data_IF_914937452043
#
_entry.id   IF_914937452043
#
_cell.length_a   1.000
_cell.length_b   1.000
_cell.length_c   1.000
_cell.angle_alpha   90.00
_cell.angle_beta   90.00
_cell.angle_gamma   90.00
#
_symmetry.space_group_name_H-M   'P 1'
#
loop_
_entity.id
_entity.type
_entity.pdbx_description
1 polymer ?
#
# COMPACT_ATOMS: atom_id res chain seq x y z
N UNK A 1 20.83 -24.20 5.52
CA UNK A 1 20.65 -23.84 3.97
C UNK A 1 21.90 -23.11 3.12
N UNK A 2 22.16 -24.15 2.00
CA UNK A 2 23.46 -23.22 0.94
C UNK A 2 22.56 -22.03 0.85
N UNK A 3 23.48 -21.27 0.36
CA UNK A 3 23.23 -19.55 0.17
C UNK A 3 23.01 -19.46 -1.62
N UNK A 4 21.84 -19.27 -1.88
CA UNK A 4 21.42 -18.66 -2.98
C UNK A 4 22.68 -17.89 -3.93
N UNK A 5 23.25 -18.64 -5.20
CA UNK A 5 24.28 -18.20 -6.00
C UNK A 5 23.59 -16.69 -6.17
N UNK A 6 24.15 -15.33 -6.11
CA UNK A 6 24.19 -14.05 -6.72
C UNK A 6 23.27 -13.91 -7.76
N UNK A 7 22.27 -13.78 -8.35
CA UNK A 7 22.00 -13.78 -9.68
C UNK A 7 22.50 -12.66 -10.65
N UNK A 8 23.44 -13.20 -12.25
CA UNK A 8 24.27 -12.40 -12.41
C UNK A 8 23.10 -11.31 -13.19
N UNK A 9 23.69 -10.40 -13.35
CA UNK A 9 22.84 -8.97 -14.26
C UNK A 9 22.81 -9.47 -15.32
N UNK A 10 23.65 -10.20 -16.16
CA UNK A 10 23.71 -10.67 -17.58
C UNK A 10 22.12 -12.06 -17.75
N UNK A 11 22.63 -12.38 -16.87
CA UNK A 11 21.33 -13.62 -16.52
C UNK A 11 19.97 -12.84 -16.80
N UNK A 12 19.91 -11.89 -15.86
CA UNK A 12 18.42 -11.38 -15.70
C UNK A 12 18.03 -10.70 -17.22
N UNK A 13 18.89 -9.95 -17.94
CA UNK A 13 18.61 -9.27 -18.86
C UNK A 13 18.64 -10.17 -20.04
N UNK A 14 19.45 -11.42 -19.83
CA UNK A 14 18.99 -12.32 -20.86
C UNK A 14 17.27 -13.43 -20.79
N UNK A 15 16.99 -14.20 -19.41
CA UNK A 15 15.69 -13.87 -19.41
C UNK A 15 14.70 -12.91 -19.65
N UNK A 16 14.84 -11.81 -19.54
CA UNK A 16 13.58 -10.42 -19.90
C UNK A 16 13.65 -10.22 -21.23
N UNK A 17 14.39 -10.74 -22.07
CA UNK A 17 15.02 -10.49 -23.16
C UNK A 17 14.16 -11.73 -23.97
N UNK A 18 14.32 -13.09 -23.72
CA UNK A 18 13.67 -14.10 -24.03
C UNK A 18 12.07 -14.47 -23.68
N UNK A 19 11.90 -13.74 -22.59
CA UNK A 19 10.41 -13.15 -22.11
C UNK A 19 9.58 -12.64 -23.57
N UNK A 20 10.35 -11.36 -23.89
CA UNK A 20 9.89 -10.29 -24.94
C UNK A 20 9.97 -11.67 -26.33
N UNK A 21 10.61 -12.10 -26.53
CA UNK A 21 10.95 -12.89 -28.09
C UNK A 21 9.32 -14.01 -27.83
N UNK A 22 9.51 -14.96 -27.11
CA UNK A 22 8.17 -15.36 -26.83
C UNK A 22 7.32 -14.73 -26.54
N UNK A 23 6.91 -13.54 -26.41
CA UNK A 23 5.48 -12.70 -26.69
C UNK A 23 5.52 -12.31 -28.06
N UNK A 24 6.45 -11.75 -28.91
CA UNK A 24 6.52 -11.74 -30.15
C UNK A 24 6.39 -12.88 -31.10
N UNK A 25 6.76 -14.02 -30.60
CA UNK A 25 6.36 -15.62 -31.77
C UNK A 25 4.86 -16.18 -31.33
N UNK A 26 4.17 -15.62 -30.42
CA UNK A 26 2.99 -15.52 -30.24
C UNK A 26 1.87 -14.89 -31.43
N UNK A 27 2.61 -13.73 -31.32
CA UNK A 27 1.74 -12.64 -32.18
C UNK A 27 1.65 -12.96 -34.11
N UNK A 28 2.67 -13.88 -34.22
CA UNK A 28 3.00 -13.96 -35.74
C UNK A 28 2.21 -15.36 -36.08
N UNK A 29 1.89 -16.10 -35.18
CA UNK A 29 0.96 -17.22 -35.48
C UNK A 29 -0.59 -17.31 -35.93
N UNK A 30 -0.98 -16.04 -35.71
CA UNK A 30 -2.04 -15.49 -35.97
C UNK A 30 -2.39 -14.88 -37.23
N UNK A 31 -1.25 -14.66 -38.34
CA UNK A 31 -1.69 -13.79 -39.84
C UNK A 31 -1.44 -14.37 -40.42
N UNK A 32 -1.10 -15.43 -40.66
CA UNK A 32 -1.17 -16.80 -41.96
C UNK A 32 -2.83 -17.31 -42.52
N UNK A 33 -3.67 -16.31 -42.56
CA UNK A 33 -4.63 -16.45 -44.01
C UNK A 33 -5.69 -15.44 -44.14
N UNK A 34 -6.24 -15.27 -45.30
CA UNK A 34 -7.01 -14.30 -45.71
C UNK A 34 -6.66 -12.91 -46.76
N UNK A 35 -6.33 -12.52 -47.62
CA UNK A 35 -6.11 -11.29 -48.38
C UNK A 35 -7.17 -11.19 -48.79
N UNK A 36 -8.26 -9.92 -48.99
CA UNK A 36 -9.01 -9.38 -50.06
C UNK A 36 -9.54 -8.07 -49.40
N UNK A 37 -9.79 -7.25 -50.20
CA UNK A 37 -9.85 -5.58 -50.02
C UNK A 37 -10.88 -5.14 -49.66
N UNK A 38 -11.69 -4.37 -48.97
CA UNK A 38 -12.34 -3.14 -49.14
C UNK A 38 -12.62 -2.17 -48.13
N UNK A 39 -12.51 -0.77 -48.16
CA UNK A 39 -12.48 0.27 -46.62
C UNK A 39 -13.76 0.37 -46.00
N UNK A 40 -13.53 0.75 -44.77
CA UNK A 40 -14.09 2.02 -44.09
C UNK A 40 -13.53 2.26 -42.47
N UNK A 41 -12.93 2.90 -42.22
CA UNK A 41 -12.00 2.50 -40.91
C UNK A 41 -12.86 3.38 -39.77
N UNK A 42 -13.76 2.23 -39.13
CA UNK A 42 -14.23 3.29 -37.55
C UNK A 42 -13.64 2.07 -36.53
N UNK A 43 -12.55 2.61 -35.89
CA UNK A 43 -11.48 2.19 -34.89
C UNK A 43 -12.57 2.47 -33.48
N UNK A 44 -12.79 0.51 -33.56
CA UNK A 44 -13.31 0.16 -32.89
C UNK A 44 -11.93 -0.59 -31.99
N UNK A 45 -11.79 0.25 -30.93
CA UNK A 45 -10.94 -0.16 -29.43
C UNK A 45 -11.14 -1.34 -28.81
N UNK A 46 -10.94 -2.69 -29.48
CA UNK A 46 -10.94 -3.46 -28.97
C UNK A 46 -9.54 -4.06 -27.92
N UNK A 47 -10.21 -3.33 -27.09
CA UNK A 47 -9.10 -4.17 -25.46
C UNK A 47 -9.45 -5.48 -25.51
N UNK A 48 -7.90 -6.21 -25.84
CA UNK A 48 -7.69 -7.49 -25.67
C UNK A 48 -7.60 -8.26 -24.39
N UNK A 49 -8.77 -8.17 -23.71
CA UNK A 49 -9.02 -9.19 -22.69
C UNK A 49 -8.84 -10.60 -22.80
N UNK A 50 -7.49 -11.46 -22.77
CA UNK A 50 -7.23 -13.05 -23.20
C UNK A 50 -8.10 -13.80 -22.07
N UNK A 51 -8.57 -14.49 -22.26
CA UNK A 51 -9.29 -15.52 -21.48
C UNK A 51 -10.36 -15.42 -20.33
N UNK A 52 -11.38 -15.42 -20.60
CA UNK A 52 -12.95 -15.62 -19.53
C UNK A 52 -12.93 -17.43 -19.80
N UNK A 53 -12.81 -18.20 -18.46
CA UNK A 53 -13.37 -19.18 -18.62
C UNK A 53 -14.56 -19.41 -17.59
N UNK A 54 -15.85 -20.03 -18.05
CA UNK A 54 -17.19 -19.54 -17.13
C UNK A 54 -17.37 -20.30 -16.02
N UNK A 55 -17.00 -19.47 -14.77
CA UNK A 55 -17.33 -20.12 -13.67
C UNK A 55 -18.27 -18.49 -12.51
N UNK A 56 -18.89 -18.92 -11.34
CA UNK A 56 -19.75 -17.97 -10.56
C UNK A 56 -19.08 -16.71 -10.00
N UNK A 57 -17.81 -17.03 -10.08
CA UNK A 57 -17.22 -15.44 -10.09
C UNK A 57 -17.58 -14.26 -10.75
N UNK A 58 -18.09 -14.32 -11.63
CA UNK A 58 -18.19 -12.65 -13.11
C UNK A 58 -17.94 -11.80 -11.84
N UNK A 59 -18.38 -11.64 -10.88
CA UNK A 59 -18.58 -10.50 -9.48
C UNK A 59 -17.64 -9.99 -9.60
N UNK A 60 -16.27 -10.29 -9.01
CA UNK A 60 -15.27 -10.06 -8.74
C UNK A 60 -13.93 -9.42 -9.68
N UNK A 61 -13.62 -8.25 -9.76
CA UNK A 61 -12.63 -8.26 -10.79
C UNK A 61 -11.17 -8.13 -9.58
N UNK A 62 -10.42 -9.11 -10.00
CA UNK A 62 -8.90 -9.39 -9.45
C UNK A 62 -7.88 -8.87 -10.45
N UNK A 63 -7.51 -7.81 -9.38
CA UNK A 63 -5.67 -6.95 -10.03
C UNK A 63 -4.54 -7.30 -9.92
N UNK A 64 -4.10 -7.41 -10.99
CA UNK A 64 -2.69 -7.94 -11.61
C UNK A 64 -2.75 -9.19 -11.89
N UNK A 65 -3.58 -9.78 -12.61
CA UNK A 65 -3.79 -11.58 -12.51
C UNK A 65 -2.91 -12.08 -13.35
N UNK A 66 -2.08 -12.55 -13.14
CA UNK A 66 -0.79 -13.81 -13.98
C UNK A 66 -1.55 -14.97 -14.33
N UNK A 67 -0.85 -15.36 -15.46
CA UNK A 67 -1.81 -16.43 -16.63
C UNK A 67 -0.71 -17.84 -15.66
N UNK A 68 -2.40 -18.67 -14.67
CA UNK A 68 -2.27 -19.59 -14.29
C UNK A 68 -1.05 -20.55 -14.61
N UNK A 69 0.12 -20.78 -14.87
CA UNK A 69 0.99 -21.79 -15.28
C UNK A 69 0.90 -23.36 -13.83
N UNK A 70 0.45 -23.43 -13.70
CA UNK A 70 -0.41 -24.48 -12.90
C UNK A 70 0.40 -23.48 -11.45
N UNK A 71 0.81 -24.41 -10.27
CA UNK A 71 1.46 -24.45 -9.06
C UNK A 71 2.37 -24.12 -8.79
N UNK A 72 2.99 -23.70 -8.93
CA UNK A 72 4.75 -23.03 -9.06
C UNK A 72 5.28 -24.49 -8.61
N UNK A 73 6.86 -23.71 -8.90
CA UNK A 73 7.58 -25.04 -7.91
C UNK A 73 7.46 -24.81 -6.69
N UNK A 74 7.00 -25.68 -5.84
CA UNK A 74 6.64 -25.98 -4.32
C UNK A 74 5.42 -25.68 -3.92
N UNK A 75 4.60 -25.71 -5.07
CA UNK A 75 2.34 -25.38 -4.85
C UNK A 75 2.13 -24.15 -3.71
N UNK A 76 3.15 -23.00 -3.77
CA UNK A 76 3.45 -21.44 -4.42
C UNK A 76 2.16 -20.95 -5.04
N UNK A 77 1.08 -20.31 -4.82
CA UNK A 77 -0.07 -20.01 -5.23
C UNK A 77 0.68 -18.07 -5.74
N UNK A 78 1.04 -17.56 -6.72
CA UNK A 78 1.15 -15.88 -7.42
C UNK A 78 0.67 -15.19 -7.36
N UNK A 79 -0.77 -15.86 -6.40
CA UNK A 79 -1.99 -14.90 -6.80
C UNK A 79 -2.88 -14.77 -5.64
N UNK A 80 -2.67 -15.24 -4.95
CA UNK A 80 -3.16 -15.82 -3.16
C UNK A 80 -3.37 -14.10 -2.55
N UNK A 81 -2.57 -13.27 -2.55
CA UNK A 81 -2.53 -11.81 -2.05
C UNK A 81 -3.25 -10.70 -2.92
N UNK A 82 -3.38 -11.26 -3.96
CA UNK A 82 -4.68 -9.97 -5.04
C UNK A 82 -5.55 -9.36 -4.53
N UNK A 83 -5.33 -7.92 -4.54
CA UNK A 83 -6.88 -7.40 -4.13
C UNK A 83 -7.77 -7.69 -5.24
N UNK A 84 -9.27 -8.11 -4.57
CA UNK A 84 -10.45 -8.46 -5.11
C UNK A 84 -11.75 -7.22 -4.64
N UNK A 85 -11.70 -6.71 -5.81
CA UNK A 85 -13.15 -5.55 -6.17
C UNK A 85 -14.14 -6.35 -7.03
N UNK A 86 -15.37 -5.95 -6.35
CA UNK A 86 -16.35 -6.20 -6.84
C UNK A 86 -16.18 -5.84 -7.92
N UNK A 87 -16.95 -5.81 -9.54
CA UNK A 87 -17.22 -5.91 -10.76
C UNK A 87 -18.36 -4.80 -11.00
N UNK A 88 -17.95 -3.58 -11.41
CA UNK A 88 -19.29 -3.19 -12.04
C UNK A 88 -19.81 -4.17 -13.23
N UNK A 89 -21.44 -4.01 -13.66
CA UNK A 89 -21.54 -4.41 -14.68
C UNK A 89 -21.37 -3.52 -15.66
N UNK A 90 -21.66 -3.87 -16.80
CA UNK A 90 -21.30 -3.50 -18.18
C UNK A 90 -22.08 -2.53 -18.58
N UNK A 91 -23.26 -2.44 -18.45
CA UNK A 91 -24.34 -1.88 -17.93
C UNK A 91 -24.20 -0.38 -17.30
N UNK A 92 -23.89 -0.62 -16.07
CA UNK A 92 -23.35 0.36 -14.95
C UNK A 92 -22.18 1.05 -15.46
N UNK A 93 -21.52 0.63 -16.36
CA UNK A 93 -20.20 0.74 -16.62
C UNK A 93 -20.48 1.80 -17.93
N UNK A 94 -21.34 1.39 -19.13
CA UNK A 94 -21.69 2.01 -19.89
C UNK A 94 -22.77 3.75 -19.55
N UNK A 95 -23.48 3.19 -18.61
CA UNK A 95 -24.02 4.06 -17.99
C UNK A 95 -23.38 5.40 -17.88
N UNK A 96 -22.49 5.17 -17.19
CA UNK A 96 -21.74 6.41 -16.80
C UNK A 96 -20.87 6.91 -17.71
N UNK A 97 -20.10 6.28 -18.51
CA UNK A 97 -19.55 6.66 -19.28
C UNK A 97 -20.59 7.72 -20.88
N UNK A 98 -22.10 7.00 -20.74
CA UNK A 98 -22.78 7.90 -21.47
C UNK A 98 -23.15 9.46 -20.92
N UNK A 99 -23.21 9.34 -19.28
CA UNK A 99 -23.90 10.19 -18.43
C UNK A 99 -22.38 11.34 -18.45
N UNK A 100 -21.28 10.82 -18.36
CA UNK A 100 -19.77 11.51 -18.33
C UNK A 100 -19.46 12.41 -19.94
N UNK A 101 -20.39 12.13 -20.82
CA UNK A 101 -20.26 12.30 -22.26
C UNK A 101 -21.72 13.50 -22.69
N UNK A 102 -22.47 13.41 -21.66
CA UNK A 102 -24.06 14.34 -22.25
C UNK A 102 -23.76 15.24 -20.69
N UNK A 103 -23.18 15.38 -20.02
CA UNK A 103 -23.17 15.99 -18.81
C UNK A 103 -22.13 17.29 -19.00
N UNK A 104 -22.14 18.20 -19.32
CA UNK A 104 -21.29 19.40 -18.92
C UNK A 104 -21.11 19.70 -17.65
N UNK A 105 -19.37 19.84 -17.42
CA UNK A 105 -18.97 20.13 -16.00
C UNK A 105 -18.97 21.14 -15.54
N UNK A 106 -20.23 21.20 -14.79
CA UNK A 106 -20.29 22.89 -14.08
C UNK A 106 -19.46 22.85 -12.55
N UNK A 107 -18.78 24.18 -12.39
CA UNK A 107 -18.18 24.57 -11.40
C UNK A 107 -18.29 24.34 -10.36
N UNK A 108 -18.74 23.34 -9.45
CA UNK A 108 -19.14 23.05 -8.16
C UNK A 108 -18.30 24.06 -7.11
N UNK A 109 -18.98 24.42 -6.00
CA UNK A 109 -19.07 25.63 -4.72
C UNK A 109 -17.75 24.68 -3.71
N UNK A 110 -17.19 25.75 -3.02
CA UNK A 110 -15.51 25.61 -2.45
C UNK A 110 -16.50 24.37 -1.61
N UNK A 111 -17.30 24.64 -0.80
CA UNK A 111 -17.94 23.80 0.31
C UNK A 111 -18.59 22.50 -0.47
N UNK A 112 -19.42 22.28 -1.55
CA UNK A 112 -19.48 20.70 -2.58
C UNK A 112 -18.40 19.90 -1.94
N UNK A 113 -17.13 20.75 -2.37
CA UNK A 113 -15.42 20.38 -2.61
C UNK A 113 -14.74 19.37 -1.21
N UNK A 114 -15.81 20.55 -0.03
CA UNK A 114 -15.32 19.54 0.91
C UNK A 114 -15.83 17.71 1.22
N UNK A 115 -15.09 16.61 2.39
CA UNK A 115 -15.35 16.26 2.20
C UNK A 115 -15.66 15.71 3.68
N UNK A 116 -16.61 15.28 4.32
CA UNK A 116 -16.71 15.03 5.60
C UNK A 116 -16.56 13.84 5.81
N UNK A 117 -15.84 13.70 6.91
CA UNK A 117 -15.02 12.34 7.38
C UNK A 117 -16.63 10.87 7.34
N UNK A 118 -17.71 11.77 8.34
CA UNK A 118 -18.94 10.87 8.57
C UNK A 118 -19.87 10.91 7.42
N UNK A 119 -19.51 11.39 6.31
CA UNK A 119 -20.01 10.90 5.24
C UNK A 119 -19.64 9.67 4.93
N UNK A 120 -18.30 9.45 4.22
CA UNK A 120 -17.26 8.22 3.97
C UNK A 120 -17.40 7.85 4.87
N UNK A 121 -17.38 7.68 6.51
CA UNK A 121 -17.51 5.91 7.44
C UNK A 121 -18.69 6.63 8.03
N UNK A 122 -19.95 6.14 8.05
CA UNK A 122 -21.19 6.21 9.09
C UNK A 122 -21.05 5.42 10.28
N UNK A 123 -20.90 6.44 11.36
CA UNK A 123 -20.45 5.77 12.95
C UNK A 123 -21.65 5.15 12.85
N UNK A 124 -21.64 3.64 13.63
CA UNK A 124 -22.01 2.72 14.01
C UNK A 124 -22.91 2.03 12.60
N UNK A 125 -22.68 2.35 11.61
CA UNK A 125 -22.60 1.60 10.42
C UNK A 125 -22.14 -0.35 10.77
N UNK A 126 -22.54 -0.97 9.50
CA UNK A 126 -22.31 -2.24 9.43
C UNK A 126 -20.70 -2.37 8.52
N UNK A 127 -20.00 -1.27 8.05
CA UNK A 127 -18.74 -0.90 7.07
C UNK A 127 -17.90 -0.38 8.46
N UNK A 128 -17.24 -1.50 8.87
CA UNK A 128 -16.40 -1.51 9.37
C UNK A 128 -15.01 -2.16 9.10
N UNK A 129 -14.32 -3.33 9.42
CA UNK A 129 -13.46 -4.04 8.40
C UNK A 129 -13.50 -5.80 10.02
N UNK A 130 -13.03 -6.69 9.30
CA UNK A 130 -13.32 -8.10 9.61
C UNK A 130 -12.27 -7.67 10.67
N UNK A 131 -12.80 -8.22 11.92
CA UNK A 131 -11.89 -8.44 13.13
C UNK A 131 -11.88 -9.61 13.55
N UNK A 132 -10.42 -10.02 13.65
CA UNK A 132 -9.95 -11.43 13.66
C UNK A 132 -10.21 -11.86 14.82
N UNK A 133 -10.96 -13.44 14.45
CA UNK A 133 -11.99 -14.16 15.47
C UNK A 133 -10.64 -14.46 16.31
N UNK A 134 -11.02 -14.67 17.78
CA UNK A 134 -9.99 -15.22 18.76
C UNK A 134 -9.69 -16.41 18.67
N UNK A 135 -8.29 -17.02 19.18
CA UNK A 135 -7.92 -18.07 18.75
C UNK A 135 -6.76 -18.22 19.70
N UNK A 136 -6.41 -19.83 19.70
CA UNK A 136 -5.14 -20.01 20.64
C UNK A 136 -4.08 -21.06 19.94
N UNK A 137 -3.10 -21.48 20.46
CA UNK A 137 -2.22 -22.60 19.73
C UNK A 137 -2.26 -23.61 19.97
N UNK A 138 -3.67 -24.43 20.77
CA UNK A 138 -4.12 -25.69 20.68
C UNK A 138 -4.79 -26.05 19.06
N UNK A 139 -5.16 -25.17 18.84
CA UNK A 139 -6.38 -25.18 17.88
C UNK A 139 -5.32 -25.63 16.41
N UNK A 140 -6.02 -26.32 15.63
CA UNK A 140 -5.35 -26.64 14.49
C UNK A 140 -5.36 -25.70 13.59
N UNK A 141 -4.30 -25.49 12.41
CA UNK A 141 -4.18 -24.61 11.42
C UNK A 141 -5.42 -24.79 10.57
N UNK A 142 -5.77 -25.78 10.01
CA UNK A 142 -7.53 -26.32 9.66
C UNK A 142 -8.54 -25.39 10.41
N UNK A 143 -8.85 -25.74 11.32
CA UNK A 143 -9.73 -25.16 12.28
C UNK A 143 -9.64 -23.75 12.08
N UNK A 144 -8.17 -22.65 12.46
CA UNK A 144 -8.20 -21.54 13.00
C UNK A 144 -8.84 -20.96 11.38
N UNK A 145 -8.70 -21.47 10.13
CA UNK A 145 -8.20 -21.21 8.45
C UNK A 145 -10.29 -21.08 8.20
N UNK A 146 -10.99 -22.20 8.78
CA UNK A 146 -11.98 -22.41 8.76
C UNK A 146 -12.95 -21.51 9.35
N UNK A 147 -12.34 -21.01 11.11
CA UNK A 147 -13.08 -20.27 11.25
C UNK A 147 -12.97 -18.54 11.40
N UNK A 148 -11.43 -18.14 10.58
CA UNK A 148 -11.24 -17.15 10.12
C UNK A 148 -12.24 -17.27 8.85
N UNK A 149 -12.27 -18.25 7.74
CA UNK A 149 -13.22 -18.15 6.65
C UNK A 149 -14.91 -17.56 7.05
N UNK A 150 -15.33 -18.62 8.39
CA UNK A 150 -16.49 -18.53 8.36
C UNK A 150 -16.75 -16.78 8.76
N UNK A 151 -16.18 -16.38 9.57
CA UNK A 151 -15.87 -14.59 10.43
C UNK A 151 -16.18 -13.84 9.50
N UNK A 152 -15.63 -14.39 8.20
CA UNK A 152 -15.38 -12.95 7.01
C UNK A 152 -16.12 -13.22 5.99
N UNK A 153 -16.83 -14.47 5.96
CA UNK A 153 -18.15 -14.59 5.11
C UNK A 153 -19.47 -14.13 5.69
N UNK A 154 -19.17 -14.18 7.06
CA UNK A 154 -20.52 -13.61 7.93
C UNK A 154 -20.21 -12.39 7.89
N UNK A 155 -19.32 -11.27 7.86
CA UNK A 155 -19.03 -10.17 7.45
C UNK A 155 -19.08 -9.41 6.22
N UNK A 156 -19.05 -9.89 5.10
CA UNK A 156 -19.33 -10.12 3.95
C UNK A 156 -20.83 -9.59 3.78
N UNK A 157 -21.87 -10.81 4.43
CA UNK A 157 -23.10 -10.94 4.50
C UNK A 157 -23.89 -10.04 5.02
N UNK A 158 -23.25 -9.34 5.71
CA UNK A 158 -23.95 -8.34 6.86
C UNK A 158 -23.72 -7.08 6.07
N UNK A 159 -22.89 -6.81 5.23
CA UNK A 159 -22.30 -5.31 4.47
C UNK A 159 -23.44 -5.94 3.17
N UNK A 160 -23.50 -6.69 2.43
CA UNK A 160 -24.51 -7.08 1.31
C UNK A 160 -26.25 -6.94 2.16
N UNK A 161 -26.12 -7.21 2.90
CA UNK A 161 -27.46 -7.31 3.72
C UNK A 161 -27.78 -6.13 3.74
N UNK A 162 -27.03 -5.12 4.62
CA UNK A 162 -27.55 -3.74 4.45
C UNK A 162 -27.52 -2.50 3.47
N UNK A 163 -26.41 -2.89 2.59
CA UNK A 163 -26.04 -1.80 1.74
C UNK A 163 -25.90 -2.74 0.38
N UNK A 164 -26.72 -2.30 -0.59
CA UNK A 164 -26.73 -2.07 -2.37
C UNK A 164 -25.03 -2.08 -2.77
N UNK A 165 -24.62 -3.04 -3.58
CA UNK A 165 -22.80 -2.80 -4.38
C UNK A 165 -23.23 -1.10 -4.73
N UNK A 166 -24.41 -0.69 -5.74
CA UNK A 166 -24.03 0.58 -6.11
C UNK A 166 -23.55 1.55 -5.23
N UNK A 167 -23.88 1.83 -3.87
CA UNK A 167 -23.59 2.39 -2.50
C UNK A 167 -22.31 2.35 -2.40
N UNK A 168 -22.09 1.34 -2.25
CA UNK A 168 -20.24 0.95 -1.56
C UNK A 168 -19.42 1.14 -2.53
N UNK A 169 -18.12 2.27 -1.99
CA UNK A 169 -16.89 2.12 -2.46
C UNK A 169 -16.58 1.13 -2.50
N UNK A 170 -15.23 0.64 -3.57
CA UNK A 170 -14.60 -0.15 -3.87
C UNK A 170 -14.09 -1.42 -2.44
N UNK A 171 -13.75 -2.11 -1.97
CA UNK A 171 -13.41 -2.25 -0.66
C UNK A 171 -12.75 -4.15 -0.89
N UNK A 172 -11.87 -4.66 0.02
CA UNK A 172 -11.09 -5.65 -0.36
C UNK A 172 -12.30 -7.12 -0.10
N UNK A 173 -12.11 -8.13 -0.66
CA UNK A 173 -13.20 -9.29 -0.61
C UNK A 173 -12.00 -10.48 -0.52
N UNK A 174 -10.56 -10.07 -0.71
CA UNK A 174 -9.97 -11.58 -0.46
C UNK A 174 -9.18 -11.00 1.12
N UNK A 175 -9.97 -12.19 2.20
CA UNK A 175 -9.55 -13.04 3.05
C UNK A 175 -8.13 -12.54 3.74
N UNK A 176 -6.90 -13.47 2.03
CA UNK A 176 -5.69 -13.31 2.36
C UNK A 176 -5.20 -11.76 2.91
N UNK A 177 -5.62 -10.66 2.22
CA UNK A 177 -5.17 -9.57 2.53
C UNK A 177 -5.37 -9.20 3.95
N UNK A 178 -6.73 -9.28 4.23
CA UNK A 178 -7.57 -9.04 6.10
C UNK A 178 -6.34 -9.82 6.84
N UNK A 179 -5.63 -11.19 6.26
CA UNK A 179 -4.77 -12.15 7.44
C UNK A 179 -3.58 -10.75 7.31
N UNK A 180 -3.31 -10.55 6.14
CA UNK A 180 -1.79 -9.59 6.05
C UNK A 180 -2.44 -8.43 7.66
N UNK A 181 -3.20 -7.71 7.43
CA UNK A 181 -3.92 -6.86 8.42
C UNK A 181 -3.17 -7.09 10.20
N UNK A 182 -4.15 -8.52 10.13
CA UNK A 182 -4.29 -8.71 11.70
C UNK A 182 -3.03 -9.05 11.61
N UNK A 183 -2.16 -9.69 11.19
CA UNK A 183 -0.40 -10.10 11.39
C UNK A 183 0.38 -8.94 11.76
N UNK A 184 -0.37 -8.05 11.27
CA UNK A 184 0.87 -6.65 11.20
C UNK A 184 0.10 -5.91 12.58
N UNK A 185 -0.72 -5.82 12.80
CA UNK A 185 -1.24 -5.46 14.23
C UNK A 185 -0.86 -6.49 15.41
N UNK A 186 -1.00 -7.55 15.18
CA UNK A 186 -0.46 -8.36 16.33
C UNK A 186 1.06 -8.39 16.42
N UNK A 187 1.83 -8.34 15.46
CA UNK A 187 3.19 -7.81 15.72
C UNK A 187 3.67 -6.65 15.77
N UNK A 188 2.77 -5.61 15.71
CA UNK A 188 3.60 -4.06 15.88
C UNK A 188 3.30 -3.74 17.33
N UNK A 189 4.42 -3.04 18.02
CA UNK A 189 4.44 -2.31 18.78
C UNK A 189 3.58 -0.82 18.96
N UNK A 190 3.85 -0.08 17.46
CA UNK A 190 2.67 1.15 16.83
C UNK A 190 2.78 1.17 15.48
N UNK A 191 1.82 1.04 15.25
CA UNK A 191 1.14 1.17 13.78
C UNK A 191 1.26 2.91 13.48
N UNK A 192 1.61 2.36 11.82
CA UNK A 192 1.54 4.11 11.13
C UNK A 192 0.51 3.76 9.92
N UNK A 193 -0.44 4.55 10.52
CA UNK A 193 -1.67 5.05 9.68
C UNK A 193 -1.18 5.44 8.07
N UNK A 194 -0.99 5.29 7.47
CA UNK A 194 -0.35 5.96 6.13
C UNK A 194 -1.39 6.83 5.14
N UNK A 195 -1.10 8.39 4.58
CA UNK A 195 -2.52 8.88 4.19
C UNK A 195 -2.32 9.85 3.51
N UNK A 196 -2.90 10.01 2.17
CA UNK A 196 -1.99 11.15 1.30
C UNK A 196 -3.14 12.04 1.94
N UNK A 197 -2.33 13.47 1.98
CA UNK A 197 -2.27 14.43 2.44
C UNK A 197 -3.97 15.72 1.37
N UNK A 198 -4.18 15.04 0.33
CA UNK A 198 -4.88 15.60 -0.43
C UNK A 198 -6.30 15.07 -0.12
N UNK A 199 -6.56 14.08 -0.13
CA UNK A 199 -7.84 13.57 0.99
C UNK A 199 -7.99 12.42 2.18
N UNK A 200 -7.12 13.20 3.09
CA UNK A 200 -6.67 12.01 4.32
C UNK A 200 -7.93 10.92 5.28
N UNK A 201 -9.08 12.23 4.76
CA UNK A 201 -10.62 11.83 5.64
C UNK A 201 -11.09 10.60 4.55
N UNK A 202 -10.53 10.00 3.05
CA UNK A 202 -10.73 9.22 2.35
C UNK A 202 -10.01 7.57 2.83
N UNK A 203 -8.91 7.64 3.65
CA UNK A 203 -7.73 6.83 3.70
C UNK A 203 -7.45 6.63 5.58
N UNK A 204 -8.60 7.28 6.29
CA UNK A 204 -8.64 7.25 7.86
C UNK A 204 -9.61 6.39 7.96
N UNK A 205 -9.62 5.29 8.11
CA UNK A 205 -11.30 4.38 8.77
C UNK A 205 -11.18 4.81 10.04
N UNK A 206 -11.88 5.40 11.06
CA UNK A 206 -12.18 5.45 12.27
C UNK A 206 -12.21 4.35 12.83
N UNK A 207 -13.13 3.19 12.41
CA UNK A 207 -13.33 2.03 13.26
C UNK A 207 -12.02 1.14 13.28
N UNK A 208 -11.14 1.36 12.65
CA UNK A 208 -9.45 0.85 13.22
C UNK A 208 -8.95 1.47 14.03
N UNK A 209 -9.05 3.56 14.02
CA UNK A 209 -8.81 3.84 14.84
C UNK A 209 -8.97 3.74 16.80
N UNK A 210 -10.43 3.34 16.41
CA UNK A 210 -10.65 2.75 17.66
C UNK A 210 -10.29 1.71 18.31
N UNK A 211 -10.70 0.44 17.03
CA UNK A 211 -9.77 -0.68 17.49
C UNK A 211 -8.90 -0.65 18.09
N UNK A 212 -7.59 -0.07 17.04
CA UNK A 212 -6.32 -0.07 17.61
C UNK A 212 -6.15 0.74 18.68
N UNK A 213 -6.65 1.67 19.08
CA UNK A 213 -6.49 2.49 20.77
C UNK A 213 -6.96 2.02 21.34
N UNK A 214 -7.98 1.53 21.50
CA UNK A 214 -9.24 1.00 22.20
C UNK A 214 -9.02 -0.06 22.65
N UNK A 215 -9.50 -0.90 21.96
CA UNK A 215 -8.95 -2.73 22.31
C UNK A 215 -7.69 -2.96 22.04
N UNK A 216 -7.04 -2.70 21.11
CA UNK A 216 -5.77 -3.04 21.22
C UNK A 216 -4.41 -2.38 22.37
N UNK A 217 -4.74 -1.32 22.55
CA UNK A 217 -4.25 -0.60 23.50
C UNK A 217 -2.52 -0.02 22.69
N UNK A 218 -3.03 -0.15 21.48
CA UNK A 218 -1.14 0.27 20.71
C UNK A 218 -1.37 1.69 20.64
N UNK A 219 -0.41 2.30 20.18
CA UNK A 219 -0.37 3.65 19.55
C UNK A 219 -0.20 3.88 18.03
N UNK A 220 -1.33 4.77 17.77
CA UNK A 220 -1.12 4.79 16.57
C UNK A 220 -0.77 6.60 16.20
N UNK A 221 -0.13 6.14 14.52
CA UNK A 221 0.62 7.29 14.17
C UNK A 221 0.01 7.70 12.99
N UNK A 222 -0.65 8.43 12.93
CA UNK A 222 -0.96 8.75 11.47
C UNK A 222 -0.03 10.14 10.61
N UNK A 223 0.44 9.15 9.72
CA UNK A 223 1.54 9.64 8.69
C UNK A 223 0.48 10.61 7.63
N UNK A 224 0.79 11.50 7.37
CA UNK A 224 -0.15 12.53 6.64
C UNK A 224 1.40 12.53 5.45
N UNK A 225 1.05 11.66 4.28
CA UNK A 225 2.10 11.79 3.21
C UNK A 225 1.86 13.00 2.51
N UNK A 226 3.11 12.70 1.45
CA UNK A 226 2.84 13.50 -0.11
C UNK A 226 3.06 15.20 0.78
N UNK A 227 3.49 15.72 1.73
CA UNK A 227 2.66 17.04 2.01
C UNK A 227 3.53 18.06 0.95
N UNK A 228 4.44 17.95 0.26
CA UNK A 228 4.76 18.70 -1.01
C UNK A 228 3.79 18.84 -1.90
N UNK A 229 2.64 17.52 -1.86
CA UNK A 229 1.34 17.84 -3.37
C UNK A 229 0.15 19.05 -3.07
N UNK A 230 0.69 19.78 -0.78
CA UNK A 230 -0.45 20.34 -0.20
C UNK A 230 0.18 21.76 -0.09
N UNK A 231 -0.79 22.72 -0.12
CA UNK A 231 -0.17 24.09 0.57
C UNK A 231 -0.34 23.96 1.84
N UNK A 232 0.92 24.49 2.37
CA UNK A 232 1.24 24.50 4.18
C UNK A 232 -0.05 24.83 5.11
N UNK A 233 -0.78 25.84 4.51
CA UNK A 233 -2.27 25.92 5.03
C UNK A 233 -3.61 25.22 5.17
N UNK A 234 -3.11 24.38 4.38
CA UNK A 234 -4.06 22.98 4.28
C UNK A 234 -3.09 21.60 5.30
N UNK A 235 -2.26 21.85 4.81
CA UNK A 235 -1.54 20.61 5.68
C UNK A 235 -1.41 20.92 7.59
N UNK A 236 -1.58 22.42 7.63
CA UNK A 236 -1.80 22.73 9.37
C UNK A 236 -3.27 22.58 9.54
N UNK A 237 -4.29 22.71 8.52
CA UNK A 237 -5.79 22.64 8.87
C UNK A 237 -6.13 21.04 8.92
N UNK A 238 -5.41 20.62 8.27
CA UNK A 238 -5.57 18.66 8.39
C UNK A 238 -5.25 18.63 9.73
N UNK A 239 -3.73 18.76 10.01
CA UNK A 239 -2.99 18.32 11.67
C UNK A 239 -4.18 18.87 12.63
N UNK A 240 -4.58 20.18 12.48
CA UNK A 240 -5.69 20.63 13.37
C UNK A 240 -6.67 19.90 13.84
N UNK A 241 -7.28 19.48 12.69
CA UNK A 241 -8.60 18.56 12.43
C UNK A 241 -8.49 17.23 13.11
N UNK A 242 -7.22 16.38 12.83
CA UNK A 242 -7.48 15.29 13.56
C UNK A 242 -6.70 15.18 14.85
N UNK A 243 -6.42 16.25 15.09
CA UNK A 243 -5.79 16.46 16.47
C UNK A 243 -6.97 16.76 16.98
N UNK A 244 -7.92 17.73 17.10
CA UNK A 244 -9.21 18.00 17.57
C UNK A 244 -10.12 16.49 17.90
N UNK A 245 -10.10 16.07 16.43
CA UNK A 245 -11.72 14.89 16.47
C UNK A 245 -10.70 13.40 17.24
N UNK A 246 -9.44 13.27 17.02
CA UNK A 246 -8.61 12.10 17.48
C UNK A 246 -7.15 12.16 18.36
N UNK A 247 -8.14 12.44 19.57
CA UNK A 247 -6.69 12.79 20.30
C UNK A 247 -5.53 12.33 20.63
N UNK A 248 -6.08 10.99 20.71
CA UNK A 248 -4.62 10.03 20.89
C UNK A 248 -3.70 9.89 19.95
N UNK A 249 -3.99 10.21 18.40
CA UNK A 249 -3.17 10.44 17.51
C UNK A 249 -1.85 10.93 17.57
N UNK A 250 -0.95 10.55 17.19
CA UNK A 250 0.59 10.95 16.73
C UNK A 250 0.34 11.31 15.59
N UNK A 251 0.73 12.42 15.05
CA UNK A 251 0.57 13.06 13.43
C UNK A 251 1.71 13.31 13.18
N UNK A 252 2.28 12.69 12.18
CA UNK A 252 3.88 13.05 11.28
C UNK A 252 3.74 13.29 10.15
N UNK A 253 4.00 14.64 9.71
CA UNK A 253 3.80 14.96 8.42
C UNK A 253 5.22 14.38 7.55
N UNK A 254 5.30 13.73 6.15
CA UNK A 254 6.23 12.86 5.95
C UNK A 254 6.50 13.61 4.07
N UNK A 255 7.25 13.51 3.19
CA UNK A 255 7.61 13.19 1.89
C UNK A 255 8.45 12.56 1.83
N UNK A 256 8.58 11.86 1.28
CA UNK A 256 10.21 10.70 0.40
C UNK A 256 10.94 11.94 -0.17
N UNK A 257 10.11 12.41 -1.15
CA UNK A 257 10.64 13.39 -2.25
C UNK A 257 10.61 15.03 -2.24
N UNK A 258 10.73 15.48 -0.96
CA UNK A 258 11.17 17.15 -0.82
C UNK A 258 11.26 17.87 -2.54
N UNK A 259 10.59 18.31 -2.82
CA UNK A 259 11.24 19.50 -3.86
C UNK A 259 12.31 20.60 -3.41
N UNK A 260 13.14 20.64 -4.13
CA UNK A 260 14.17 21.65 -3.84
C UNK A 260 13.80 23.25 -4.09
N UNK A 261 13.40 24.15 -3.23
CA UNK A 261 13.19 25.10 -3.09
C UNK A 261 13.76 25.98 -4.29
N UNK A 262 14.84 25.90 -4.80
CA UNK A 262 15.69 26.89 -5.80
C UNK A 262 15.67 26.39 -7.34
N UNK A 263 14.41 25.10 -7.23
CA UNK A 263 13.97 24.68 -9.22
C UNK A 263 13.12 25.57 -9.20
N UNK A 264 13.20 26.11 -10.10
CA UNK A 264 12.31 27.32 -10.87
C UNK A 264 10.83 26.27 -11.38
N UNK A 265 9.76 27.40 -10.83
CA UNK A 265 8.21 26.45 -11.16
C UNK A 265 8.48 27.02 -12.46
N UNK A 266 8.99 26.56 -13.88
CA UNK A 266 8.69 26.40 -15.37
C UNK A 266 7.72 25.42 -15.70
N UNK A 267 6.33 25.29 -15.73
CA UNK A 267 5.59 24.45 -16.46
C UNK A 267 5.91 24.22 -17.60
N UNK A 268 6.75 24.79 -18.27
CA UNK A 268 7.23 24.05 -19.72
C UNK A 268 8.38 23.16 -19.69
N UNK A 269 9.02 23.01 -18.05
CA UNK A 269 10.64 21.97 -18.25
C UNK A 269 9.81 20.59 -17.59
N UNK A 270 8.61 20.07 -17.40
CA UNK A 270 8.21 19.05 -17.24
C UNK A 270 8.66 17.75 -18.19
N UNK A 271 8.52 18.04 -19.20
CA UNK A 271 8.86 17.17 -20.75
C UNK A 271 10.49 16.81 -20.28
N UNK A 272 11.59 17.47 -20.24
CA UNK A 272 13.41 17.35 -20.52
C UNK A 272 14.04 17.12 -18.98
N UNK A 273 13.49 17.01 -18.02
CA UNK A 273 13.49 16.51 -16.89
C UNK A 273 14.03 15.09 -16.76
N UNK A 274 15.58 14.46 -17.40
CA UNK A 274 16.16 12.63 -17.21
C UNK A 274 16.33 12.70 -15.46
N UNK A 275 15.43 11.36 -15.30
CA UNK A 275 15.32 11.62 -13.64
C UNK A 275 16.76 11.16 -13.33
N UNK A 276 17.92 11.87 -12.80
CA UNK A 276 19.04 11.72 -11.92
C UNK A 276 18.28 11.65 -10.07
N UNK A 277 17.92 9.68 -10.15
CA UNK A 277 16.95 9.22 -9.59
C UNK A 277 17.44 8.39 -8.22
N UNK A 278 18.93 8.77 -7.97
CA UNK A 278 20.02 8.29 -7.18
C UNK A 278 20.55 7.97 -6.20
N UNK A 279 20.17 9.63 -5.65
CA UNK A 279 20.39 9.88 -4.11
C UNK A 279 19.10 10.95 -3.12
N UNK A 280 17.65 10.40 -4.38
CA UNK A 280 16.75 11.12 -3.93
C UNK A 280 16.14 10.78 -2.20
N UNK A 281 16.77 9.67 -1.65
CA UNK A 281 15.90 9.15 -0.39
C UNK A 281 16.14 9.38 0.76
N UNK A 282 17.21 9.83 0.97
CA UNK A 282 18.22 10.43 2.53
C UNK A 282 17.58 11.76 2.42
N UNK A 283 16.87 12.51 1.36
CA UNK A 283 16.26 13.93 1.69
C UNK A 283 14.87 13.91 2.07
N UNK A 284 14.13 12.93 2.52
CA UNK A 284 12.89 12.80 3.36
C UNK A 284 12.80 13.84 4.60
N UNK A 285 11.57 14.12 4.23
CA UNK A 285 10.83 14.92 5.54
C UNK A 285 10.18 14.17 6.35
N UNK A 286 10.30 13.91 7.70
CA UNK A 286 9.45 13.19 8.46
C UNK A 286 10.08 12.25 9.30
N UNK A 287 11.46 11.13 8.94
CA UNK A 287 12.26 11.03 9.75
C UNK A 287 12.11 11.43 11.42
N UNK A 288 12.99 12.41 11.21
CA UNK A 288 12.82 13.53 13.14
C UNK A 288 11.51 12.79 13.63
N UNK A 289 10.32 13.83 12.90
CA UNK A 289 8.94 13.55 13.53
C UNK A 289 8.62 12.26 14.10
N UNK A 290 8.76 11.41 12.94
CA UNK A 290 8.39 9.79 13.14
C UNK A 290 9.35 9.23 14.55
N UNK A 291 10.35 9.77 14.75
CA UNK A 291 11.48 9.02 15.96
C UNK A 291 10.65 9.82 17.09
N UNK A 292 10.86 11.38 17.30
CA UNK A 292 10.03 12.01 18.29
C UNK A 292 8.64 10.85 18.51
N UNK A 293 7.80 10.92 17.70
CA UNK A 293 6.89 10.30 18.18
C UNK A 293 6.81 9.09 18.65
N UNK A 294 7.63 7.86 18.44
CA UNK A 294 8.16 6.90 18.76
C UNK A 294 8.81 7.20 20.28
N UNK A 295 9.54 8.19 20.31
CA UNK A 295 10.51 8.08 21.55
C UNK A 295 9.53 8.35 22.92
N UNK A 296 8.57 9.27 22.36
CA UNK A 296 7.49 9.80 23.51
C UNK A 296 6.09 8.56 23.60
N UNK A 297 5.89 7.42 22.51
CA UNK A 297 5.32 6.31 22.60
C UNK A 297 6.13 5.09 23.61
N UNK A 298 7.33 4.90 23.28
CA UNK A 298 8.15 3.84 23.96
C UNK A 298 8.48 4.43 25.54
N UNK A 299 8.97 5.74 25.86
CA UNK A 299 9.20 6.16 27.08
C UNK A 299 10.20 6.01 27.28
N UNK A 300 11.46 5.38 26.78
CA UNK A 300 12.95 5.24 27.23
C UNK A 300 12.90 3.37 27.68
N UNK A 301 11.80 2.60 26.84
CA UNK A 301 11.49 1.04 27.09
C UNK A 301 12.29 0.52 25.90
N UNK A 302 12.80 1.49 25.18
CA UNK A 302 13.53 0.97 24.16
C UNK A 302 14.90 2.12 23.75
N UNK A 303 15.97 1.94 23.36
CA UNK A 303 17.11 2.55 23.14
C UNK A 303 17.06 2.88 21.46
N UNK A 304 16.62 4.10 21.15
CA UNK A 304 16.59 4.82 20.27
C UNK A 304 17.55 5.37 19.29
N UNK A 305 19.03 5.82 20.57
CA UNK A 305 20.01 6.62 19.84
C UNK A 305 20.64 5.44 18.73
N UNK A 306 20.74 4.72 18.17
CA UNK A 306 21.04 4.11 17.09
C UNK A 306 20.52 4.67 15.71
N UNK A 307 19.35 4.59 15.90
CA UNK A 307 18.00 5.94 14.80
C UNK A 307 18.51 6.80 14.84
N UNK A 308 18.60 7.62 15.99
CA UNK A 308 18.73 8.98 16.11
C UNK A 308 20.16 9.51 14.96
N UNK A 309 20.91 8.99 15.66
CA UNK A 309 21.83 8.74 15.07
C UNK A 309 22.20 8.61 13.34
N UNK A 310 21.82 7.53 12.77
CA UNK A 310 20.89 7.10 11.71
C UNK A 310 20.73 8.34 10.86
N UNK A 311 19.68 8.99 11.45
CA UNK A 311 19.25 10.70 10.96
C UNK A 311 20.00 11.27 10.77
N UNK A 312 20.96 11.23 11.91
CA UNK A 312 21.83 12.65 11.89
C UNK A 312 22.74 12.22 10.77
N UNK A 313 22.82 10.66 10.29
CA UNK A 313 24.16 10.64 9.33
C UNK A 313 23.90 10.67 7.42
N UNK A 314 22.12 10.33 7.52
CA UNK A 314 21.15 10.76 6.36
C UNK A 314 21.24 12.35 6.07
N UNK A 315 21.17 12.94 7.14
CA UNK A 315 21.25 14.20 7.41
C UNK A 315 22.26 15.02 6.60
N UNK A 316 22.99 14.84 6.91
CA UNK A 316 24.74 14.48 6.75
C UNK A 316 24.82 14.79 5.38
N UNK A 317 24.91 13.62 5.06
CA UNK A 317 24.96 12.67 3.65
C UNK A 317 24.10 13.36 2.41
N UNK A 318 22.79 14.01 2.99
CA UNK A 318 22.12 14.55 1.80
C UNK A 318 22.13 16.57 2.18
N UNK A 319 22.92 17.12 2.83
CA UNK A 319 23.73 18.55 2.76
C UNK A 319 25.07 18.56 1.75
N UNK A 320 25.75 17.13 2.07
CA UNK A 320 27.52 17.48 1.29
C UNK A 320 27.59 16.85 -0.30
N UNK A 321 26.45 16.23 -0.59
CA UNK A 321 25.78 15.49 -1.72
C UNK A 321 25.69 17.04 -3.01
N UNK A 322 26.21 18.04 -2.95
CA UNK A 322 25.60 18.75 -3.97
C UNK A 322 26.76 19.39 -5.06
N UNK A 323 27.96 18.50 -5.27
CA UNK A 323 29.00 18.69 -5.37
C UNK A 323 30.12 17.65 -5.91
N UNK A 324 29.69 16.64 -7.11
CA UNK A 324 31.08 16.14 -7.93
C UNK A 324 29.93 15.05 -8.64
N UNK A 325 30.28 14.82 -10.01
CA UNK A 325 29.40 13.84 -10.70
C UNK A 325 30.02 12.35 -10.70
N UNK A 326 30.72 11.88 -9.74
CA UNK A 326 30.81 10.66 -9.31
C UNK A 326 30.61 9.71 -8.69
N UNK A 327 29.92 8.72 -9.35
CA UNK A 327 29.55 7.45 -9.27
C UNK A 327 30.20 7.13 -7.60
N UNK A 328 30.09 7.39 -6.81
CA UNK A 328 30.49 6.56 -5.63
C UNK A 328 30.38 5.55 -5.68
N UNK A 329 30.51 4.25 -5.47
CA UNK A 329 29.85 3.32 -5.74
C UNK A 329 29.36 3.32 -4.21
N UNK A 330 27.91 2.70 -4.11
CA UNK A 330 27.21 2.55 -2.74
C UNK A 330 28.12 1.30 -1.77
N UNK A 331 28.38 2.37 -0.72
CA UNK A 331 29.36 1.75 -0.10
C UNK A 331 28.37 0.71 0.91
N UNK A 332 28.52 -0.44 1.08
CA UNK A 332 27.47 -1.38 1.64
C UNK A 332 27.03 -1.02 3.00
N UNK A 333 26.35 0.02 3.15
CA UNK A 333 25.50 0.26 4.41
C UNK A 333 25.09 -0.70 5.22
N UNK A 334 24.95 -1.15 6.63
CA UNK A 334 24.38 -2.00 7.15
C UNK A 334 23.10 -2.95 6.29
N UNK A 335 23.27 -4.23 5.78
CA UNK A 335 23.25 -4.72 5.27
C UNK A 335 21.24 -4.50 5.85
N UNK A 336 20.04 -4.02 4.73
CA UNK A 336 18.33 -4.45 5.60
C UNK A 336 18.28 -5.38 5.03
N UNK A 337 18.05 -6.37 6.83
CA UNK A 337 17.69 -7.74 6.21
C UNK A 337 16.33 -7.66 6.08
N UNK A 338 16.01 -8.40 4.90
CA UNK A 338 14.16 -8.13 4.98
C UNK A 338 14.65 -9.65 4.97
N UNK A 339 13.22 -10.14 6.07
CA UNK A 339 12.89 -11.41 6.05
C UNK A 339 11.86 -11.79 5.34
N UNK A 340 11.22 -12.66 4.57
CA UNK A 340 10.15 -12.91 4.09
C UNK A 340 9.72 -14.07 5.57
N UNK A 341 8.76 -14.08 6.21
CA UNK A 341 8.22 -14.79 7.01
C UNK A 341 6.99 -15.32 6.26
N UNK A 342 7.09 -16.74 5.80
CA UNK A 342 6.21 -17.70 5.29
C UNK A 342 5.57 -18.16 6.64
N UNK A 343 4.20 -18.58 6.27
CA UNK A 343 3.24 -19.41 7.44
C UNK A 343 3.45 -20.17 8.06
N UNK A 344 4.70 -20.51 8.34
CA UNK A 344 5.58 -21.66 8.70
C UNK A 344 6.39 -21.67 10.32
N UNK A 345 6.77 -20.02 10.39
CA UNK A 345 7.89 -19.73 11.03
C UNK A 345 7.38 -18.84 12.65
N UNK A 346 6.11 -19.29 13.09
CA UNK A 346 6.02 -17.89 14.21
C UNK A 346 6.12 -19.37 15.60
N UNK A 347 7.37 -18.85 16.20
CA UNK A 347 7.54 -19.82 17.58
C UNK A 347 6.54 -19.53 18.20
N UNK A 348 5.91 -20.52 19.22
CA UNK A 348 5.16 -20.46 20.78
C UNK A 348 5.53 -19.51 21.89
N UNK A 349 4.74 -17.93 21.69
CA UNK A 349 5.27 -17.43 23.16
C UNK A 349 3.70 -16.91 23.38
N UNK A 350 3.94 -17.07 24.66
CA UNK A 350 2.47 -16.99 25.87
C UNK A 350 1.34 -15.59 24.97
N UNK A 351 -0.07 -16.02 25.60
CA UNK A 351 -0.83 -15.33 25.27
C UNK A 351 -1.23 -13.81 25.32
N UNK A 352 0.21 -13.22 26.43
CA UNK A 352 0.31 -12.09 26.76
C UNK A 352 1.46 -11.25 25.56
N UNK A 353 0.82 -10.79 25.23
CA UNK A 353 1.90 -9.59 24.10
C UNK A 353 2.74 -8.65 24.52
N UNK A 354 4.21 -9.94 24.38
CA UNK A 354 5.01 -9.32 24.95
C UNK A 354 5.22 -7.54 23.94
N UNK A 355 5.39 -6.60 24.64
CA UNK A 355 5.89 -5.17 23.84
C UNK A 355 7.52 -5.22 23.86
N UNK A 356 7.92 -4.66 22.75
CA UNK A 356 9.14 -4.38 22.53
C UNK A 356 10.10 -5.70 22.77
N UNK A 357 10.05 -7.05 22.20
CA UNK A 357 10.84 -8.57 22.32
C UNK A 357 11.84 -8.05 21.81
N UNK A 358 12.70 -8.76 22.46
CA UNK A 358 14.27 -8.54 22.40
C UNK A 358 14.81 -6.43 22.33
N UNK A 359 14.14 -5.78 23.67
CA UNK A 359 14.46 -4.62 23.07
C UNK A 359 14.36 -4.11 21.29
N UNK A 360 13.57 -4.53 21.19
CA UNK A 360 13.62 -3.98 19.67
C UNK A 360 11.59 -3.38 19.65
N UNK A 361 11.43 -2.36 19.35
CA UNK A 361 10.14 -1.98 18.68
C UNK A 361 10.10 -2.25 17.43
N UNK A 362 8.92 -2.73 17.08
CA UNK A 362 8.21 -3.50 15.66
C UNK A 362 7.34 -2.20 15.40
N UNK A 363 7.30 -1.26 14.45
CA UNK A 363 6.40 -0.42 13.53
C UNK A 363 5.86 -1.15 12.55
N UNK A 364 4.84 -1.24 12.68
CA UNK A 364 3.64 -1.74 11.45
C UNK A 364 2.82 -0.85 10.49
N UNK A 365 3.23 -0.98 9.17
CA UNK A 365 2.85 0.24 8.44
C UNK A 365 1.36 -0.27 7.41
N UNK A 366 0.56 0.38 7.66
CA UNK A 366 -1.13 0.32 6.99
C UNK A 366 -1.64 1.37 6.61
N UNK A 367 -2.18 1.10 5.42
CA UNK A 367 -2.66 2.40 4.98
C UNK A 367 -3.63 1.62 3.23
N UNK A 368 -3.63 2.46 2.23
CA UNK A 368 -4.55 2.30 1.06
C UNK A 368 -3.27 1.79 0.33
N UNK A 369 -3.57 1.37 -1.10
CA UNK A 369 -2.75 1.04 -1.88
C UNK A 369 -2.56 2.73 -2.56
N UNK A 370 -1.04 2.63 -2.99
CA UNK A 370 -0.67 4.12 -3.73
C UNK A 370 -0.61 5.65 -2.72
N UNK A 371 -1.28 5.18 -1.17
CA UNK A 371 -0.60 6.66 -0.88
C UNK A 371 0.88 6.35 -0.56
N UNK A 372 1.69 5.82 -0.73
CA UNK A 372 2.80 5.75 -0.30
C UNK A 372 3.73 4.88 0.58
N UNK A 373 3.06 4.02 1.01
CA UNK A 373 3.75 2.86 1.98
C UNK A 373 5.34 2.65 1.83
N UNK A 374 5.34 1.68 0.63
CA UNK A 374 6.86 1.36 0.56
C UNK A 374 7.52 2.71 -0.20
N UNK A 375 7.27 3.86 -0.66
CA UNK A 375 8.06 5.06 -0.88
C UNK A 375 8.64 5.69 0.59
N UNK A 376 7.56 5.91 2.06
CA UNK A 376 8.25 5.93 3.11
C UNK A 376 9.15 4.94 3.36
N UNK A 377 8.76 3.93 3.58
CA UNK A 377 9.82 2.44 4.08
C UNK A 377 11.26 3.04 3.32
N UNK A 378 11.31 3.40 1.89
CA UNK A 378 12.63 3.75 1.39
C UNK A 378 12.99 5.14 1.99
N UNK A 379 12.09 6.16 1.77
CA UNK A 379 12.65 7.29 3.24
C UNK A 379 13.33 6.97 4.18
N UNK A 380 12.76 6.36 4.55
CA UNK A 380 13.10 5.79 6.45
C UNK A 380 14.46 5.23 5.98
N UNK A 381 14.14 4.34 5.39
CA UNK A 381 15.58 3.62 5.15
C UNK A 381 16.83 4.26 4.53
N UNK A 382 16.76 5.79 3.85
CA UNK A 382 17.16 6.26 2.82
C UNK A 382 17.83 5.57 1.68
N UNK A 383 17.66 4.49 1.38
CA UNK A 383 18.04 3.70 0.19
C UNK A 383 16.71 3.03 -0.78
N UNK A 384 16.73 2.82 -1.57
CA UNK A 384 15.81 1.41 -2.23
C UNK A 384 15.70 0.40 -1.70
N UNK A 385 15.27 0.18 -0.96
CA UNK A 385 14.80 -1.28 -0.36
C UNK A 385 13.47 -1.87 -1.04
N UNK A 386 12.43 -1.48 -1.31
CA UNK A 386 11.28 -2.15 -1.74
C UNK A 386 10.76 -1.13 -3.15
N UNK A 387 10.70 -2.41 -4.16
CA UNK A 387 10.02 -1.71 -5.31
C UNK A 387 8.85 -0.69 -5.09
N UNK A 388 8.77 -0.35 -5.71
CA UNK A 388 7.39 1.28 -5.97
C UNK A 388 6.49 1.09 -7.18
N UNK A 389 5.68 1.63 -7.11
CA UNK A 389 4.97 1.26 -8.58
C UNK A 389 3.52 1.76 -8.70
N UNK A 390 2.90 2.56 -9.77
CA UNK A 390 1.95 3.64 -9.35
C UNK A 390 1.01 2.46 -9.46
N UNK A 391 1.12 1.41 -10.01
CA UNK A 391 -0.10 0.43 -10.03
C UNK A 391 -0.79 -0.42 -8.34
N UNK A 392 -2.07 -0.07 -8.20
CA UNK A 392 -2.11 -0.78 -7.12
C UNK A 392 -2.01 -2.25 -6.41
N UNK A 393 -2.05 -2.60 -5.59
CA UNK A 393 -1.46 -4.32 -5.38
C UNK A 393 0.16 -4.76 -6.09
N UNK A 394 0.91 -3.82 -6.15
CA UNK A 394 2.29 -4.02 -5.85
C UNK A 394 2.92 -4.78 -5.06
N UNK A 395 2.61 -3.95 -3.62
CA UNK A 395 3.43 -4.81 -2.87
C UNK A 395 1.96 -5.77 -2.12
N UNK A 396 2.54 -7.21 -2.69
CA UNK A 396 1.41 -8.48 -2.34
C UNK A 396 1.79 -9.05 -0.96
N UNK A 397 2.90 -8.95 -0.35
CA UNK A 397 3.36 -9.96 1.15
C UNK A 397 3.95 -8.95 2.06
N UNK A 398 3.56 -9.76 3.42
CA UNK A 398 3.97 -9.12 4.47
C UNK A 398 5.35 -9.25 4.23
N UNK A 399 6.33 -7.71 4.76
CA UNK A 399 7.96 -7.69 4.47
C UNK A 399 8.33 -7.63 5.76
N UNK A 400 9.35 -7.58 6.37
CA UNK A 400 9.77 -6.56 7.88
C UNK A 400 11.36 -6.13 6.92
N UNK A 401 11.57 -5.00 7.75
CA UNK A 401 12.74 -4.37 7.43
C UNK A 401 13.49 -3.81 8.75
N UNK A 402 14.21 -4.14 8.92
CA UNK A 402 15.33 -3.57 10.28
C UNK A 402 15.94 -2.06 9.75
N UNK A 403 15.29 -1.20 10.44
CA UNK A 403 15.72 0.05 10.09
C UNK A 403 16.87 0.37 10.91
N UNK A 404 17.33 0.12 12.10
CA UNK A 404 18.54 0.00 13.08
C UNK A 404 18.42 -1.32 13.73
N UNK A 405 19.29 -1.93 14.81
CA UNK A 405 19.11 -3.13 15.50
C UNK A 405 17.49 -3.23 16.65
N UNK A 406 17.55 -2.00 17.57
CA UNK A 406 15.99 -1.87 17.84
C UNK A 406 15.17 -1.43 17.41
N UNK A 407 15.17 -1.02 15.64
CA UNK A 407 13.77 -0.93 15.60
C UNK A 407 13.86 -1.39 13.87
N UNK A 408 12.33 -2.26 13.99
CA UNK A 408 11.67 -3.14 12.99
C UNK A 408 10.67 -1.91 12.23
N UNK A 409 10.85 -1.90 10.78
CA UNK A 409 9.39 -1.88 10.27
C UNK A 409 8.68 -3.08 9.67
N UNK A 410 7.42 -3.44 9.54
CA UNK A 410 6.78 -4.26 9.21
C UNK A 410 5.61 -3.58 7.76
N UNK A 411 5.83 -4.18 6.44
CA UNK A 411 5.56 -3.63 5.00
C UNK A 411 4.09 -4.48 5.32
N UNK A 412 2.53 -3.77 4.93
CA UNK A 412 1.69 -4.53 5.07
C UNK A 412 1.32 -4.63 3.57
N UNK A 413 0.33 -5.28 2.29
CA UNK A 413 -0.23 -5.25 1.14
C UNK A 413 -1.07 -4.01 1.18
N UNK A 414 -1.38 -2.32 0.37
CA UNK A 414 -2.42 -1.84 0.60
C UNK A 414 -4.31 -2.48 0.61
N UNK A 415 -4.44 -2.29 1.66
CA UNK A 415 -5.94 -2.67 1.83
C UNK A 415 -6.82 -1.46 1.72
N UNK A 416 -8.23 -1.55 0.76
CA UNK A 416 -9.14 -0.47 1.22
C UNK A 416 -10.21 -1.39 2.13
N UNK A 417 -10.84 0.07 2.47
CA UNK A 417 -11.51 -0.46 3.75
C UNK A 417 -13.33 -0.20 3.28
N UNK A 418 -14.49 -0.58 3.10
CA UNK A 418 -15.45 -0.51 3.05
C UNK A 418 -15.70 0.65 3.47
N UNK A 419 -16.56 1.64 2.24
CA UNK A 419 -17.13 3.29 2.95
C UNK A 419 -18.62 3.68 2.01
N UNK A 420 -19.05 4.77 2.06
CA UNK A 420 -20.03 5.03 0.89
C UNK A 420 -19.24 5.89 0.34
N UNK A 421 -17.95 5.86 0.04
CA UNK A 421 -17.33 6.85 -1.06
C UNK A 421 -17.57 6.31 -2.42
N UNK A 422 -18.23 8.03 -3.25
CA UNK A 422 -18.30 7.01 -4.86
C UNK A 422 -17.17 6.49 -5.24
N UNK A 423 -17.20 5.44 -6.04
CA UNK A 423 -16.31 4.89 -6.23
C UNK A 423 -15.40 5.46 -7.60
N UNK A 424 -16.00 6.67 -8.05
CA UNK A 424 -15.21 7.83 -8.89
C UNK A 424 -14.58 8.60 -7.78
N UNK A 425 -14.57 9.05 -6.67
CA UNK A 425 -13.99 9.43 -6.02
C UNK A 425 -12.29 8.57 -5.29
N UNK A 426 -12.33 7.56 -5.49
CA UNK A 426 -11.56 6.19 -4.97
C UNK A 426 -10.48 5.85 -6.16
N UNK A 427 -9.55 6.89 -6.26
CA UNK A 427 -8.89 6.87 -7.77
C UNK A 427 -7.20 7.33 -7.12
#
# INVERSE_FOLDING_TARGET
MPRKKPFSVKQKKKQLQDKRERKRGLQDGLRSSSNSRSGSRERREEQTDTSDGESVTHHIRRLNQQPSQGLGPRGYDPNRYRLHFERDSREEVERRKKAAREQVLQPVSAELLELDIREVYQPGSVLDFPRRPPWSYEMSKEQLMSQEERSFQEYLAKIHGAYTSEKLSYFEHNLETWRQLWRVLEMSDIVLLITDIRHPVVNFPPALYEYVTGELGLALVLVLNKVDLAPPALVVAWKHYFHQHYPQLHIVLFTSFPRDPRTPQDPSSVLKKSRRRGRGWTRALGPEQLLRACEAITAGKVDLNSWREKIARDVAGATWGNGSGEEEEEEDGPAVLVEQQTDSAMEPTSPTRERYKDGVVTIGCVGFPNVGKSSLINGLVGRKVVSVSRTPGHTRYFQTYFLTPSVKLCDCPGLIFPSLLPRQLQV
#
